data_IF_280853690513
#
_entry.id   IF_280853690513
#
_cell.length_a   1.000
_cell.length_b   1.000
_cell.length_c   1.000
_cell.angle_alpha   90.00
_cell.angle_beta   90.00
_cell.angle_gamma   90.00
#
_symmetry.space_group_name_H-M   'P 1'
#
loop_
_entity.id
_entity.type
_entity.pdbx_description
1 polymer ?
#
# COMPACT_ATOMS: atom_id res chain seq x y z
N UNK A 1 -29.05 -16.82 17.66
CA UNK A 1 -27.87 -15.69 18.88
C UNK A 1 -28.14 -14.56 19.05
N UNK A 2 -28.20 -14.15 20.08
CA UNK A 2 -27.62 -12.47 20.45
C UNK A 2 -26.18 -12.65 20.97
N UNK A 3 -25.20 -11.76 20.44
CA UNK A 3 -23.70 -11.58 20.03
C UNK A 3 -23.41 -10.33 20.90
N UNK A 4 -23.20 -9.45 21.85
CA UNK A 4 -22.60 -8.59 22.68
C UNK A 4 -21.33 -8.02 22.06
N UNK A 5 -21.07 -6.70 21.22
CA UNK A 5 -20.02 -6.42 20.65
C UNK A 5 -19.45 -5.44 21.55
N UNK A 6 -18.41 -5.20 22.08
CA UNK A 6 -17.32 -4.63 22.89
C UNK A 6 -15.98 -4.43 22.19
N UNK A 7 -15.63 -2.77 22.73
CA UNK A 7 -14.19 -2.73 21.96
C UNK A 7 -13.02 -3.31 23.05
N UNK A 8 -11.72 -3.53 22.54
CA UNK A 8 -10.67 -3.60 23.54
C UNK A 8 -10.59 -2.99 24.31
N UNK A 9 -11.47 -2.21 25.31
CA UNK A 9 -11.37 -1.10 26.02
C UNK A 9 -12.75 -1.28 26.80
N UNK A 10 -13.55 -2.16 26.66
CA UNK A 10 -14.56 -2.35 27.57
C UNK A 10 -15.53 -1.63 27.12
N UNK A 11 -16.01 -0.74 26.14
CA UNK A 11 -16.97 0.52 25.51
C UNK A 11 -18.03 -0.77 24.86
N UNK A 12 -19.09 -0.38 24.84
CA UNK A 12 -19.94 -1.26 24.16
C UNK A 12 -20.46 -0.55 23.18
N UNK A 13 -20.52 -1.23 21.79
CA UNK A 13 -21.11 -0.70 20.41
C UNK A 13 -22.15 -1.15 20.28
N UNK A 14 -22.80 -2.74 20.51
CA UNK A 14 -24.38 -2.73 20.56
C UNK A 14 -23.79 -4.19 20.67
N UNK A 15 -25.75 -5.01 20.35
CA UNK A 15 -26.05 -6.77 19.92
C UNK A 15 -26.51 -7.03 18.91
N UNK A 16 -25.22 -7.82 18.05
CA UNK A 16 -25.96 -8.27 16.64
C UNK A 16 -26.80 -9.82 17.10
N UNK A 17 -27.62 -10.07 16.38
CA UNK A 17 -27.87 -11.49 15.84
C UNK A 17 -27.37 -12.06 14.54
N UNK A 18 -26.89 -13.30 15.15
CA UNK A 18 -26.06 -14.29 14.04
C UNK A 18 -26.69 -15.65 14.42
N UNK A 19 -26.34 -16.24 13.53
CA UNK A 19 -26.48 -17.89 13.29
C UNK A 19 -25.08 -18.72 13.46
N UNK A 20 -24.96 -20.19 14.09
CA UNK A 20 -24.28 -20.58 13.94
C UNK A 20 -23.36 -21.35 12.38
N UNK A 21 -24.20 -20.70 11.40
CA UNK A 21 -23.61 -20.73 10.16
C UNK A 21 -22.73 -19.62 9.81
N UNK A 22 -23.19 -17.98 10.26
CA UNK A 22 -22.68 -17.07 9.75
C UNK A 22 -20.82 -17.19 10.22
N UNK A 23 -20.03 -16.52 9.60
CA UNK A 23 -18.92 -16.32 9.18
C UNK A 23 -18.45 -15.03 10.24
N UNK A 24 -17.01 -15.11 10.48
CA UNK A 24 -16.78 -13.63 11.04
C UNK A 24 -16.74 -12.31 10.26
N UNK A 25 -16.66 -13.00 8.84
CA UNK A 25 -16.81 -11.85 7.04
C UNK A 25 -18.26 -11.04 7.53
N UNK A 26 -19.61 -12.18 8.01
CA UNK A 26 -20.76 -11.62 7.91
C UNK A 26 -21.10 -10.19 9.14
N UNK A 27 -20.54 -11.15 10.52
CA UNK A 27 -19.67 -9.89 11.57
C UNK A 27 -19.69 -9.13 11.92
N UNK A 28 -18.49 -8.65 10.75
CA UNK A 28 -17.71 -7.81 10.34
C UNK A 28 -19.38 -6.91 9.72
N UNK A 29 -19.38 -6.94 8.80
CA UNK A 29 -20.81 -6.35 8.26
C UNK A 29 -21.77 -6.46 8.93
N UNK A 30 -22.36 -7.10 9.66
CA UNK A 30 -23.25 -6.30 10.69
C UNK A 30 -22.46 -5.46 11.72
N UNK A 31 -21.66 -5.48 12.46
CA UNK A 31 -21.15 -4.02 13.32
C UNK A 31 -20.80 -3.10 12.41
N UNK A 32 -20.51 -3.00 11.07
CA UNK A 32 -20.37 -2.10 10.01
C UNK A 32 -21.53 -1.55 10.14
N UNK A 33 -23.07 -2.14 9.68
CA UNK A 33 -24.25 -1.34 10.10
C UNK A 33 -24.72 -0.36 11.52
N UNK A 34 -24.64 -1.26 12.18
CA UNK A 34 -24.52 -0.38 13.72
C UNK A 34 -24.01 0.57 13.59
N UNK A 35 -22.44 0.39 13.46
CA UNK A 35 -21.17 1.53 13.17
C UNK A 35 -20.46 1.70 12.22
N UNK A 36 -21.15 2.50 11.95
CA UNK A 36 -20.79 2.92 9.87
C UNK A 36 -19.35 2.96 9.93
N UNK A 37 -18.27 4.22 11.45
CA UNK A 37 -17.48 4.21 11.46
C UNK A 37 -16.37 3.21 11.57
N UNK A 38 -16.57 1.89 11.57
CA UNK A 38 -15.73 0.49 11.46
C UNK A 38 -16.37 -0.15 10.69
N UNK A 39 -16.07 0.19 9.19
CA UNK A 39 -16.20 -0.83 7.97
C UNK A 39 -15.85 -1.60 8.32
N UNK A 40 -15.90 -2.85 7.65
CA UNK A 40 -15.17 -4.20 7.55
C UNK A 40 -13.96 -4.28 7.78
N UNK A 41 -12.87 -3.92 6.83
CA UNK A 41 -11.17 -4.09 7.03
C UNK A 41 -11.05 -3.18 7.98
N UNK A 42 -11.78 -2.30 8.41
CA UNK A 42 -11.09 -1.64 9.68
C UNK A 42 -10.92 -2.47 11.38
N UNK A 43 -12.07 -3.20 11.24
CA UNK A 43 -12.26 -4.29 12.20
C UNK A 43 -11.22 -5.44 12.34
N UNK A 44 -10.56 -5.72 13.67
CA UNK A 44 -10.01 -7.13 13.98
C UNK A 44 -11.16 -7.36 15.44
N UNK A 45 -11.77 -8.77 14.72
CA UNK A 45 -12.36 -9.70 15.85
C UNK A 45 -11.56 -10.48 16.59
N UNK A 46 -11.73 -10.62 17.85
CA UNK A 46 -11.23 -11.10 19.11
C UNK A 46 -12.30 -11.58 19.67
N UNK A 47 -11.73 -12.79 20.82
CA UNK A 47 -12.38 -13.74 21.40
C UNK A 47 -12.22 -13.21 22.55
N UNK A 48 -11.08 -12.40 23.13
CA UNK A 48 -10.55 -11.80 24.64
C UNK A 48 -10.02 -10.65 23.88
N UNK A 49 -10.36 -9.44 24.96
CA UNK A 49 -9.41 -8.07 24.81
C UNK A 49 -8.24 -8.04 24.09
N UNK A 50 -7.29 -8.41 24.78
CA UNK A 50 -5.66 -8.94 24.05
C UNK A 50 -5.42 -10.46 23.23
N UNK A 51 -6.54 -11.13 23.25
CA UNK A 51 -6.86 -12.18 21.85
C UNK A 51 -5.88 -11.92 21.32
N UNK A 52 -5.73 -13.16 20.21
CA UNK A 52 -5.66 -13.23 18.56
C UNK A 52 -6.80 -13.04 17.55
N UNK A 53 -6.77 -12.21 16.72
CA UNK A 53 -7.65 -11.93 16.16
C UNK A 53 -8.03 -13.25 14.96
N UNK A 54 -9.13 -12.82 14.61
CA UNK A 54 -10.44 -14.84 14.43
C UNK A 54 -9.75 -14.19 12.36
N UNK A 55 -10.12 -15.31 11.63
CA UNK A 55 -9.55 -15.12 10.89
C UNK A 55 -11.67 -15.16 9.95
N UNK A 56 -11.46 -14.22 9.07
CA UNK A 56 -12.27 -14.29 8.20
C UNK A 56 -13.69 -15.46 7.65
N UNK A 57 -13.05 -16.56 7.60
CA UNK A 57 -13.60 -17.46 7.43
C UNK A 57 -13.85 -18.14 8.34
N UNK A 58 -13.76 -17.80 9.47
CA UNK A 58 -13.76 -19.13 10.56
C UNK A 58 -15.46 -18.81 11.25
N UNK A 59 -16.11 -20.26 11.34
CA UNK A 59 -17.57 -20.12 12.03
C UNK A 59 -17.99 -19.94 13.11
N UNK A 60 -18.75 -19.03 13.54
CA UNK A 60 -19.24 -19.07 15.09
C UNK A 60 -19.60 -20.26 15.87
N UNK A 61 -20.02 -21.56 15.39
CA UNK A 61 -20.29 -22.41 15.49
C UNK A 61 -18.98 -23.35 16.32
N UNK A 62 -17.74 -22.98 15.17
CA UNK A 62 -16.17 -23.71 15.48
C UNK A 62 -15.42 -22.51 16.88
N UNK A 63 -16.11 -21.61 16.87
CA UNK A 63 -15.49 -20.48 18.01
C UNK A 63 -16.36 -20.93 19.52
N UNK A 64 -17.28 -21.70 20.07
CA UNK A 64 -18.21 -22.38 20.67
C UNK A 64 -18.82 -21.07 21.32
N UNK A 65 -19.31 -19.72 20.86
CA UNK A 65 -19.96 -18.67 21.02
C UNK A 65 -21.57 -19.51 21.55
N UNK A 66 -21.57 -18.35 22.54
CA UNK A 66 -23.48 -19.05 23.04
C UNK A 66 -24.13 -17.48 23.03
N UNK A 67 -25.43 -17.58 23.08
CA UNK A 67 -26.19 -16.62 23.51
C UNK A 67 -25.56 -15.50 24.73
N UNK A 68 -25.71 -14.16 24.46
CA UNK A 68 -24.98 -13.80 25.65
C UNK A 68 -23.54 -13.51 25.16
N UNK A 69 -22.91 -14.42 24.50
CA UNK A 69 -21.07 -14.05 24.32
C UNK A 69 -21.13 -12.76 24.17
N UNK A 70 -19.76 -12.47 24.55
CA UNK A 70 -19.03 -10.83 24.49
C UNK A 70 -18.08 -11.32 23.51
N UNK A 71 -18.01 -10.23 22.61
CA UNK A 71 -17.00 -10.49 20.82
C UNK A 71 -16.04 -9.05 20.78
N UNK A 72 -15.17 -8.90 21.10
CA UNK A 72 -13.81 -7.84 21.35
C UNK A 72 -13.55 -7.38 19.74
N UNK A 73 -13.70 -5.85 19.70
CA UNK A 73 -13.74 -5.41 18.23
C UNK A 73 -12.48 -4.43 18.80
N UNK A 74 -11.25 -4.56 18.18
CA UNK A 74 -10.63 -3.80 17.66
C UNK A 74 -10.11 -2.83 16.29
N UNK A 75 -10.11 -1.20 16.80
CA UNK A 75 -9.66 -0.65 15.49
C UNK A 75 -8.06 -0.51 15.15
N UNK A 76 -8.54 -0.78 13.57
CA UNK A 76 -7.07 -0.96 13.42
C UNK A 76 -7.04 0.51 12.58
N UNK A 77 -7.57 1.06 12.21
CA UNK A 77 -7.33 2.99 11.85
C UNK A 77 -7.57 2.54 10.20
N UNK A 78 -7.64 3.85 9.26
CA UNK A 78 -7.97 3.81 8.12
C UNK A 78 -7.34 2.75 7.57
N UNK A 79 -7.86 1.90 6.46
CA UNK A 79 -7.05 1.12 5.67
C UNK A 79 -7.58 1.09 4.48
N UNK A 80 -6.25 0.87 3.70
CA UNK A 80 -6.79 0.63 1.98
C UNK A 80 -6.19 -0.74 1.50
N UNK A 81 -6.84 -1.29 0.41
CA UNK A 81 -6.65 -2.18 -0.20
C UNK A 81 -5.29 -2.47 -0.85
N UNK A 82 -4.67 -3.52 -1.28
CA UNK A 82 -3.14 -3.67 -0.99
C UNK A 82 -2.98 -3.42 -3.25
N UNK A 83 -3.83 -3.54 -3.91
CA UNK A 83 -3.97 -3.22 -5.05
C UNK A 83 -3.67 -1.91 -5.36
N UNK A 84 -4.02 -1.08 -4.67
CA UNK A 84 -3.99 0.49 -4.95
C UNK A 84 -2.70 1.59 -3.87
N UNK A 85 -2.52 0.26 -3.29
CA UNK A 85 -1.15 0.51 -2.13
C UNK A 85 0.00 0.23 -3.47
N UNK A 86 0.13 -1.15 -3.95
CA UNK A 86 1.09 -1.09 -5.50
C UNK A 86 0.99 -0.58 -6.10
N UNK A 87 -0.31 -0.06 -7.11
CA UNK A 87 -0.17 0.71 -7.86
C UNK A 87 0.55 2.03 -7.42
N UNK A 88 -0.01 2.46 -6.79
CA UNK A 88 0.92 4.17 -5.91
C UNK A 88 1.91 4.18 -5.40
N UNK A 89 2.49 3.06 -5.54
CA UNK A 89 4.41 2.72 -4.93
C UNK A 89 4.72 2.79 -6.14
N UNK A 90 4.76 2.05 -7.06
CA UNK A 90 5.26 2.00 -8.17
C UNK A 90 4.53 3.01 -9.36
N UNK A 91 3.78 3.33 -9.80
CA UNK A 91 3.15 4.33 -10.71
C UNK A 91 3.96 5.48 -10.06
N UNK A 92 4.35 5.62 -8.67
CA UNK A 92 4.66 6.84 -8.42
C UNK A 92 6.69 7.32 -9.18
N UNK A 93 7.47 6.40 -9.34
CA UNK A 93 8.49 6.38 -9.58
C UNK A 93 8.34 6.20 -11.22
N UNK A 94 7.24 6.31 -11.62
CA UNK A 94 7.20 6.48 -13.11
C UNK A 94 7.06 7.45 -13.50
N UNK A 95 5.85 7.72 -12.82
CA UNK A 95 5.36 9.49 -13.03
C UNK A 95 6.52 10.42 -12.32
N UNK A 96 7.39 10.45 -11.47
CA UNK A 96 8.11 10.97 -11.23
C UNK A 96 9.22 11.15 -12.09
N UNK A 97 10.04 10.09 -12.61
CA UNK A 97 10.76 9.75 -12.92
C UNK A 97 10.83 10.98 -14.94
N UNK A 98 9.93 10.78 -15.15
CA UNK A 98 9.13 11.43 -16.69
C UNK A 98 9.15 12.94 -16.02
N UNK A 99 8.36 13.17 -15.16
CA UNK A 99 8.58 14.62 -14.71
C UNK A 99 9.44 15.51 -14.55
N UNK A 100 10.66 14.17 -13.94
CA UNK A 100 11.85 15.40 -13.64
C UNK A 100 12.66 15.21 -15.24
N UNK A 101 12.38 13.92 -16.33
CA UNK A 101 13.04 13.96 -17.43
C UNK A 101 12.38 15.09 -18.42
N UNK A 102 10.98 15.37 -18.21
CA UNK A 102 10.37 16.54 -18.82
C UNK A 102 11.16 18.07 -18.64
N UNK A 103 12.09 17.80 -17.78
CA UNK A 103 12.93 19.06 -17.02
C UNK A 103 11.90 20.52 -17.20
N UNK A 104 10.82 20.57 -16.18
CA UNK A 104 10.01 21.76 -15.82
C UNK A 104 10.86 22.86 -15.42
N UNK A 105 10.83 24.26 -16.16
CA UNK A 105 11.37 25.33 -15.64
C UNK A 105 11.19 25.32 -14.21
N UNK A 106 10.37 24.99 -13.41
CA UNK A 106 10.35 24.84 -12.23
C UNK A 106 11.37 24.99 -11.20
N UNK A 107 12.12 23.22 -11.45
CA UNK A 107 13.57 22.56 -11.06
C UNK A 107 14.62 22.76 -11.82
N UNK A 108 14.59 23.35 -13.09
CA UNK A 108 15.39 23.05 -13.95
C UNK A 108 15.93 24.77 -14.35
N UNK A 109 15.37 25.75 -13.96
CA UNK A 109 15.69 26.78 -14.76
C UNK A 109 15.97 27.42 -16.11
N UNK A 110 17.63 27.85 -16.43
CA UNK A 110 18.17 28.45 -17.48
C UNK A 110 17.95 26.75 -18.27
N UNK A 111 18.81 25.84 -17.62
CA UNK A 111 19.16 24.59 -17.77
C UNK A 111 17.72 23.67 -18.65
N UNK A 112 16.53 24.15 -18.38
CA UNK A 112 15.48 23.65 -18.77
C UNK A 112 15.27 22.97 -20.41
N UNK A 113 15.68 23.76 -21.30
CA UNK A 113 15.93 23.90 -22.83
C UNK A 113 17.29 23.74 -23.04
N UNK A 114 18.06 22.81 -22.32
CA UNK A 114 18.99 22.06 -22.93
C UNK A 114 18.92 20.65 -23.34
N UNK A 115 19.41 20.23 -24.25
CA UNK A 115 19.07 18.54 -24.75
C UNK A 115 19.55 17.59 -23.58
N UNK A 116 18.88 16.52 -23.36
CA UNK A 116 19.28 15.46 -22.22
C UNK A 116 20.56 14.78 -22.40
N UNK A 117 21.40 13.88 -22.27
CA UNK A 117 22.56 13.01 -22.77
C UNK A 117 22.05 11.58 -23.04
N UNK A 118 22.54 10.98 -24.05
CA UNK A 118 22.25 9.98 -24.42
C UNK A 118 22.05 8.95 -23.36
N UNK A 119 22.79 9.01 -22.90
CA UNK A 119 23.14 8.34 -21.10
C UNK A 119 21.34 8.18 -20.26
N UNK A 120 21.24 9.45 -19.94
CA UNK A 120 20.13 9.58 -19.55
C UNK A 120 18.75 9.24 -19.90
N UNK A 121 18.57 9.64 -21.88
CA UNK A 121 17.69 8.83 -22.18
C UNK A 121 17.70 7.62 -22.37
N UNK A 122 18.18 6.71 -22.20
CA UNK A 122 18.99 5.43 -22.53
C UNK A 122 17.88 4.95 -21.45
N UNK A 123 18.22 5.89 -20.08
CA UNK A 123 17.96 5.46 -18.56
C UNK A 123 16.90 5.35 -18.70
N UNK A 124 15.92 6.87 -18.85
CA UNK A 124 14.98 7.15 -19.10
C UNK A 124 13.78 5.94 -19.58
N UNK A 125 14.08 5.45 -20.63
CA UNK A 125 13.13 4.14 -21.61
C UNK A 125 13.60 2.69 -20.42
N UNK A 126 14.48 2.70 -19.65
CA UNK A 126 14.35 1.38 -18.93
C UNK A 126 14.05 1.77 -18.05
N UNK A 127 14.18 2.16 -17.17
CA UNK A 127 13.39 3.22 -15.88
C UNK A 127 12.05 2.65 -16.62
N UNK A 128 11.40 3.78 -17.01
CA UNK A 128 9.96 3.28 -17.54
C UNK A 128 9.66 2.41 -17.99
N UNK A 129 10.45 1.64 -18.72
CA UNK A 129 10.03 -0.05 -19.11
C UNK A 129 9.73 -0.87 -17.90
N UNK A 130 10.48 -0.77 -16.93
CA UNK A 130 10.73 -1.56 -15.67
C UNK A 130 9.52 -1.26 -14.59
N UNK A 131 8.89 0.40 -14.57
CA UNK A 131 8.27 0.39 -13.47
C UNK A 131 6.73 0.55 -14.58
N UNK A 132 6.85 0.78 -15.22
CA UNK A 132 5.26 -0.19 -16.40
C UNK A 132 4.88 -1.34 -16.11
N UNK A 133 6.30 -2.32 -16.53
CA UNK A 133 6.08 -3.91 -15.86
C UNK A 133 5.82 -3.88 -14.81
N UNK A 134 6.24 -3.49 -13.56
CA UNK A 134 6.06 -3.46 -12.67
C UNK A 134 4.54 -3.28 -12.44
N UNK A 135 3.67 -1.80 -12.59
CA UNK A 135 2.25 -1.78 -13.23
C UNK A 135 1.65 -2.37 -13.29
N UNK A 136 2.34 -3.40 -14.45
CA UNK A 136 1.07 -4.16 -14.81
C UNK A 136 1.15 -5.55 -14.09
N UNK A 137 2.38 -5.82 -13.70
CA UNK A 137 2.43 -7.26 -13.20
C UNK A 137 1.49 -7.21 -11.66
N UNK A 138 1.21 -6.22 -11.15
CA UNK A 138 0.54 -5.40 -9.84
C UNK A 138 -1.13 -5.44 -10.54
N UNK A 139 -1.19 -5.04 -11.59
CA UNK A 139 -2.95 -4.92 -12.09
C UNK A 139 -3.25 -6.68 -12.83
N UNK A 140 -2.44 -7.22 -13.14
CA UNK A 140 -2.63 -8.73 -14.24
C UNK A 140 -2.58 -9.81 -13.67
N UNK A 141 -1.13 -10.11 -12.97
CA UNK A 141 -0.41 -11.12 -12.12
C UNK A 141 -0.72 -11.24 -11.11
N UNK A 142 -0.47 -10.31 -9.81
CA UNK A 142 -0.58 -10.27 -8.57
C UNK A 142 -2.08 -10.70 -8.25
N UNK A 143 -1.87 -11.65 -6.99
CA UNK A 143 -2.78 -12.25 -6.27
C UNK A 143 -2.42 -11.73 -4.70
N UNK A 144 -3.06 -10.57 -4.10
CA UNK A 144 -2.70 -10.35 -2.88
C UNK A 144 -3.55 -11.43 -1.62
N UNK A 145 -2.85 -12.08 -0.78
CA UNK A 145 -3.18 -12.51 -0.01
C UNK A 145 -3.98 -11.81 1.38
N UNK A 146 -3.36 -10.83 1.48
CA UNK A 146 -4.27 -9.85 2.77
C UNK A 146 -5.01 -8.71 1.53
N UNK A 147 -6.24 -8.38 2.19
CA UNK A 147 -7.10 -7.10 1.02
C UNK A 147 -7.03 -6.14 1.42
N UNK A 148 -5.96 -5.56 2.84
CA UNK A 148 -5.85 -4.01 2.68
C UNK A 148 -4.58 -4.10 3.70
N UNK A 149 -4.20 -2.92 3.70
CA UNK A 149 -3.13 -2.32 4.90
C UNK A 149 -2.96 -1.16 5.54
N UNK A 150 -2.88 -0.41 6.84
CA UNK A 150 -2.80 0.46 7.57
C UNK A 150 -2.37 1.80 6.00
N UNK A 151 -3.30 2.72 6.21
CA UNK A 151 -3.04 4.15 5.18
C UNK A 151 -1.68 4.58 5.65
N UNK A 152 -0.81 4.81 6.85
CA UNK A 152 -0.07 5.30 6.76
C UNK A 152 1.25 5.03 6.69
N UNK A 153 1.08 3.65 6.32
CA UNK A 153 2.40 2.96 5.85
C UNK A 153 2.48 3.23 4.30
N UNK A 154 1.80 3.71 3.30
CA UNK A 154 1.47 3.81 1.88
C UNK A 154 2.21 5.23 1.85
N UNK A 155 2.12 6.20 2.53
CA UNK A 155 2.70 7.12 2.53
C UNK A 155 3.98 7.24 3.33
N UNK A 156 4.30 6.02 3.92
CA UNK A 156 6.20 5.78 4.53
C UNK A 156 6.77 5.27 2.78
N UNK A 157 6.08 4.23 2.44
CA UNK A 157 6.47 3.58 1.27
C UNK A 157 6.58 4.37 -0.08
N UNK A 158 5.18 5.40 -0.15
CA UNK A 158 5.25 6.37 -1.09
C UNK A 158 6.49 7.28 -0.99
N UNK A 159 6.83 7.84 -0.31
CA UNK A 159 7.98 8.59 -0.12
C UNK A 159 9.05 8.30 0.08
N UNK A 160 9.41 7.02 0.36
CA UNK A 160 10.46 6.26 -0.37
C UNK A 160 10.80 5.77 -1.83
N UNK A 161 9.82 5.46 -2.55
CA UNK A 161 10.14 5.49 -3.22
C UNK A 161 10.45 6.13 -4.46
N UNK A 162 9.37 6.92 -4.34
CA UNK A 162 9.19 8.52 -4.89
C UNK A 162 10.73 9.37 -4.84
N UNK A 163 10.88 9.41 -3.52
CA UNK A 163 12.13 10.16 -2.96
C UNK A 163 13.40 9.44 -3.84
N UNK A 164 13.82 8.23 -3.76
CA UNK A 164 14.65 7.86 -4.41
C UNK A 164 14.79 8.05 -5.75
N UNK A 165 13.60 8.12 -6.41
CA UNK A 165 13.06 7.94 -7.74
C UNK A 165 14.11 9.49 -8.04
N UNK A 166 13.42 9.95 -7.28
CA UNK A 166 13.90 12.07 -7.90
C UNK A 166 15.40 11.78 -7.30
N UNK A 167 16.39 11.40 -6.67
CA UNK A 167 17.34 11.37 -6.58
C UNK A 167 18.45 10.61 -7.72
N UNK A 168 17.95 9.59 -7.74
CA UNK A 168 18.65 8.75 -8.74
C UNK A 168 18.86 9.41 -10.37
N UNK A 169 17.54 10.07 -10.66
CA UNK A 169 17.40 11.08 -12.07
C UNK A 169 18.18 11.82 -11.51
N UNK A 170 18.21 13.08 -10.65
CA UNK A 170 19.22 14.00 -10.57
C UNK A 170 20.68 13.37 -10.34
N UNK A 171 21.00 12.82 -9.81
CA UNK A 171 22.93 12.54 -9.86
C UNK A 171 22.48 11.98 -10.97
N UNK A 172 22.15 11.12 -11.96
CA UNK A 172 22.33 10.97 -13.04
C UNK A 172 22.44 12.22 -14.18
N UNK A 173 21.72 13.46 -13.87
CA UNK A 173 22.10 14.59 -14.44
C UNK A 173 22.75 14.96 -14.45
N UNK A 174 22.88 15.46 -12.84
CA UNK A 174 24.51 15.82 -12.12
C UNK A 174 26.19 15.45 -12.46
N UNK A 175 25.92 14.13 -12.65
CA UNK A 175 27.46 13.65 -12.83
C UNK A 175 26.91 13.19 -14.74
N UNK A 176 26.32 13.45 -15.65
CA UNK A 176 26.44 13.33 -16.74
C UNK A 176 26.84 14.84 -17.49
N UNK A 177 26.58 16.17 -16.50
CA UNK A 177 26.82 17.17 -16.70
C UNK A 177 28.39 17.43 -16.13
N UNK A 178 28.92 17.25 -15.08
CA UNK A 178 29.98 17.11 -14.41
C UNK A 178 31.32 16.59 -14.75
N UNK A 179 31.09 15.12 -15.52
CA UNK A 179 31.58 14.21 -15.87
C UNK A 179 31.26 13.37 -17.58
N UNK A 180 32.48 13.92 -18.68
CA UNK A 180 32.21 13.95 -19.95
C UNK A 180 32.28 11.74 -20.14
N UNK A 181 32.18 11.35 -18.74
CA UNK A 181 32.49 9.94 -19.03
C UNK A 181 32.77 9.00 -17.70
N UNK A 182 31.69 8.39 -16.99
CA UNK A 182 31.12 6.86 -16.47
C UNK A 182 30.22 6.66 -16.48
N UNK A 183 29.98 5.68 -18.05
CA UNK A 183 28.94 5.16 -18.15
C UNK A 183 28.44 3.75 -17.20
N UNK A 184 29.90 3.44 -16.70
CA UNK A 184 29.60 2.48 -15.36
C UNK A 184 29.00 2.46 -14.22
N UNK A 185 29.04 3.43 -13.60
CA UNK A 185 28.50 3.52 -11.96
C UNK A 185 26.84 3.80 -12.05
N UNK A 186 26.80 4.73 -13.01
CA UNK A 186 25.03 5.12 -12.52
C UNK A 186 24.13 4.13 -13.56
N UNK A 187 24.79 3.11 -14.63
CA UNK A 187 24.20 1.88 -15.32
C UNK A 187 23.92 0.93 -14.35
N UNK A 188 25.47 0.90 -13.19
CA UNK A 188 24.78 0.13 -12.05
C UNK A 188 23.91 0.24 -11.01
N UNK A 189 23.95 1.48 -10.69
CA UNK A 189 22.91 1.84 -9.85
C UNK A 189 21.46 1.79 -10.17
N UNK A 190 21.29 1.85 -11.54
CA UNK A 190 19.85 1.66 -12.44
C UNK A 190 19.49 0.73 -12.53
N UNK A 191 20.53 -0.22 -13.09
CA UNK A 191 20.29 -1.81 -12.78
C UNK A 191 20.02 -2.54 -11.70
N UNK A 192 20.30 -1.63 -10.05
CA UNK A 192 20.34 -2.18 -9.07
C UNK A 192 19.23 -1.85 -8.66
N UNK A 193 18.55 -1.10 -8.70
CA UNK A 193 16.90 -0.34 -9.02
C UNK A 193 16.19 -1.33 -9.73
N UNK A 194 16.54 -2.27 -10.40
CA UNK A 194 15.63 -3.73 -11.35
C UNK A 194 15.15 -4.36 -10.48
N UNK A 195 16.72 -5.01 -9.29
CA UNK A 195 16.92 -6.38 -8.67
C UNK A 195 15.83 -6.62 -7.53
N UNK A 196 15.18 -5.72 -6.97
CA UNK A 196 13.93 -5.46 -6.00
C UNK A 196 12.66 -5.80 -6.50
#
# INVERSE_FOLDING_TARGET
MEIEIVTTTDKNIGKIKVTDASQISDIKKSISKVKSALYPDRQSIRLEARGKSLKDTDKVKDLGLKNGSKLYVKDLGPQIGWSTVFMAEYAGPLFVYLLFYARPSLFYGATANQKMSQVAEVAAYCWSFHYTKRVLETLFVHRFSHNTMPIMNLFKNCTYYWGFTAFVHTLLTIHCILHRVQFNFTLVLVLLSFVN
#
